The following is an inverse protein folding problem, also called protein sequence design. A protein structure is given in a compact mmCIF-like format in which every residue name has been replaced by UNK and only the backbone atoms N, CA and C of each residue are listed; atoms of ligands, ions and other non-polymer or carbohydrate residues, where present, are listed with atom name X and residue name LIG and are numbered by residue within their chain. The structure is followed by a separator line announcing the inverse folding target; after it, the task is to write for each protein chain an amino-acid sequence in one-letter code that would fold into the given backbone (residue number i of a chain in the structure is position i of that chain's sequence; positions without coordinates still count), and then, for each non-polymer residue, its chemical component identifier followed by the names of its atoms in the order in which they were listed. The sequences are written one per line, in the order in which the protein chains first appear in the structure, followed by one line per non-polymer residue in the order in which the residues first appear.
data_IF_366666594072
#
_entry.id   IF_366666594072
#
_cell.length_a   1.000
_cell.length_b   1.000
_cell.length_c   1.000
_cell.angle_alpha   90.00
_cell.angle_beta   90.00
_cell.angle_gamma   90.00
#
_symmetry.space_group_name_H-M   'P 1'
#
loop_
_entity.id
_entity.type
_entity.pdbx_description
1 polymer ?
#
# COMPACT_ATOMS: atom_id res chain seq x y z
N UNK A 1 15.58 41.01 0.13
CA UNK A 1 15.54 39.88 -1.48
C UNK A 1 15.01 40.21 -2.52
N UNK A 2 15.28 40.49 -3.45
CA UNK A 2 15.22 40.90 -4.16
C UNK A 2 14.44 39.62 -5.00
N UNK A 3 14.14 38.13 -5.38
CA UNK A 3 13.64 37.65 -5.63
C UNK A 3 13.76 36.20 -4.52
N UNK A 4 12.32 35.82 -4.72
CA UNK A 4 12.16 34.28 -4.12
C UNK A 4 11.08 33.48 -4.52
N UNK A 5 11.17 32.41 -4.55
CA UNK A 5 10.56 31.06 -4.72
C UNK A 5 10.40 30.16 -4.11
N UNK A 6 9.57 29.75 -3.71
CA UNK A 6 9.18 28.09 -3.30
C UNK A 6 9.54 26.84 -3.80
N UNK A 7 10.51 25.71 -4.23
CA UNK A 7 10.49 24.51 -4.69
C UNK A 7 10.08 23.65 -3.70
N UNK A 8 9.03 22.70 -4.66
CA UNK A 8 8.60 21.87 -3.53
C UNK A 8 8.76 20.67 -4.63
N UNK A 9 9.56 19.52 -3.59
CA UNK A 9 9.94 17.91 -4.36
C UNK A 9 8.72 17.18 -3.63
N UNK A 10 8.53 15.92 -5.02
CA UNK A 10 7.54 14.90 -4.07
C UNK A 10 8.70 13.59 -3.74
N UNK A 11 8.80 14.02 -2.36
CA UNK A 11 9.69 13.53 -1.95
C UNK A 11 9.57 13.88 -0.38
N UNK A 12 9.88 12.66 0.69
CA UNK A 12 9.20 12.80 2.60
C UNK A 12 11.03 12.32 2.76
N UNK A 13 11.64 13.20 2.82
CA UNK A 13 13.06 12.95 3.43
C UNK A 13 14.00 11.69 3.73
N UNK A 14 13.78 10.99 2.45
CA UNK A 14 14.57 9.49 2.54
C UNK A 14 13.44 8.22 3.18
N UNK A 15 12.30 8.54 2.82
CA UNK A 15 10.95 7.91 3.11
C UNK A 15 10.29 7.21 1.68
N UNK A 16 9.72 8.05 0.96
CA UNK A 16 9.25 7.77 0.06
C UNK A 16 9.82 9.11 -1.09
N UNK A 17 9.65 8.74 -2.22
CA UNK A 17 9.94 9.81 -3.01
C UNK A 17 8.91 9.70 -4.26
N UNK A 18 8.80 10.57 -5.52
CA UNK A 18 8.09 10.02 -7.02
C UNK A 18 9.14 10.43 -7.87
N UNK A 19 9.34 9.71 -8.20
CA UNK A 19 10.37 9.91 -10.31
C UNK A 19 9.83 9.95 -11.50
N UNK A 20 10.25 10.33 -12.15
CA UNK A 20 9.92 9.83 -13.44
C UNK A 20 10.71 8.72 -13.87
N UNK A 21 10.29 8.73 -15.43
CA UNK A 21 11.13 7.72 -16.19
C UNK A 21 12.53 7.53 -16.55
N UNK A 22 13.42 9.07 -15.97
CA UNK A 22 14.94 8.50 -15.78
C UNK A 22 15.16 8.55 -14.83
N UNK A 23 14.04 8.67 -13.65
CA UNK A 23 15.08 8.70 -11.84
C UNK A 23 14.55 9.84 -11.83
N UNK A 24 14.59 11.24 -11.98
CA UNK A 24 15.20 12.54 -11.49
C UNK A 24 13.09 12.39 -10.67
N UNK A 25 13.85 12.69 -9.22
CA UNK A 25 12.50 13.08 -8.61
C UNK A 25 11.41 14.94 -9.14
N UNK A 26 10.40 14.10 -9.28
CA UNK A 26 9.44 15.26 -9.74
C UNK A 26 9.30 16.48 -8.94
N UNK A 27 9.73 17.74 -9.23
CA UNK A 27 9.59 19.25 -8.40
C UNK A 27 8.80 20.09 -8.67
N UNK A 28 8.15 20.87 -7.99
CA UNK A 28 7.61 22.00 -8.61
C UNK A 28 7.92 23.47 -7.94
N UNK A 29 8.21 24.36 -9.10
CA UNK A 29 8.47 25.98 -8.54
C UNK A 29 7.27 26.46 -8.44
N UNK A 30 7.17 27.28 -7.49
CA UNK A 30 6.55 28.32 -7.51
C UNK A 30 6.43 29.77 -8.39
N UNK A 31 5.27 30.54 -8.74
CA UNK A 31 6.10 31.98 -9.85
C UNK A 31 6.99 32.68 -8.55
N UNK A 32 8.04 33.32 -9.30
CA UNK A 32 8.83 34.23 -8.48
C UNK A 32 8.35 35.41 -8.11
N UNK A 33 8.53 35.37 -6.99
CA UNK A 33 7.86 36.86 -6.07
C UNK A 33 9.10 37.58 -6.29
N UNK A 34 9.35 39.07 -6.63
CA UNK A 34 10.07 40.20 -6.44
C UNK A 34 9.55 41.21 -5.85
N UNK A 35 10.91 41.66 -4.97
CA UNK A 35 10.76 43.07 -4.06
C UNK A 35 10.05 42.35 -2.43
N UNK A 36 10.37 41.38 -2.56
CA UNK A 36 10.13 41.03 -0.78
C UNK A 36 10.54 41.84 0.25
N UNK A 37 9.82 42.34 0.94
CA UNK A 37 10.26 43.07 1.82
C UNK A 37 9.92 42.68 3.19
N UNK A 38 8.49 42.07 3.21
CA UNK A 38 7.81 41.35 4.45
C UNK A 38 7.46 40.06 3.67
N UNK A 39 6.79 38.94 4.65
CA UNK A 39 6.04 38.03 4.74
C UNK A 39 5.02 38.41 4.00
N UNK A 40 5.04 37.44 2.86
CA UNK A 40 3.76 37.34 1.43
C UNK A 40 3.23 35.69 1.36
N UNK A 41 2.09 35.73 1.43
CA UNK A 41 1.09 34.36 0.92
C UNK A 41 1.66 34.07 -0.39
N UNK A 42 1.78 33.00 -1.13
CA UNK A 42 1.84 32.37 -2.27
C UNK A 42 0.21 31.65 -2.40
N UNK A 43 -0.73 32.19 -1.37
CA UNK A 43 -1.86 31.05 -1.70
C UNK A 43 -1.85 30.08 -1.91
N UNK A 44 -2.94 29.27 -2.32
CA UNK A 44 -3.12 27.70 -2.69
C UNK A 44 -2.24 27.63 -4.39
N UNK A 45 -1.54 26.72 -4.96
CA UNK A 45 -0.87 26.22 -5.35
C UNK A 45 -1.18 24.65 -5.80
N UNK A 46 -0.76 24.71 -7.20
CA UNK A 46 -1.28 23.39 -7.59
C UNK A 46 0.40 22.70 -8.99
N UNK A 47 0.58 21.69 -8.93
CA UNK A 47 1.70 21.63 -9.83
C UNK A 47 1.39 21.61 -11.37
N UNK A 48 1.72 21.53 -12.41
CA UNK A 48 1.06 21.70 -13.80
C UNK A 48 0.26 20.16 -14.02
N UNK A 49 -0.61 20.03 -14.69
CA UNK A 49 -1.35 19.46 -14.72
C UNK A 49 -1.21 18.12 -15.30
N UNK A 50 0.06 18.15 -16.30
CA UNK A 50 0.75 16.90 -16.94
C UNK A 50 1.32 16.45 -15.93
N UNK A 51 1.75 16.80 -14.65
CA UNK A 51 2.14 16.25 -13.54
C UNK A 51 1.39 15.35 -12.33
N UNK A 52 0.13 15.88 -12.19
CA UNK A 52 -1.21 16.09 -11.48
C UNK A 52 -0.95 14.83 -10.72
N UNK A 53 -0.90 13.15 -11.61
CA UNK A 53 -0.88 12.09 -11.42
C UNK A 53 0.32 12.06 -10.40
N UNK A 54 2.15 12.14 -10.65
CA UNK A 54 2.64 12.03 -10.00
C UNK A 54 2.46 12.22 -8.54
N UNK A 55 2.13 14.00 -8.08
CA UNK A 55 1.80 14.58 -7.03
C UNK A 55 0.90 13.52 -6.57
N UNK A 56 -0.54 13.05 -6.78
CA UNK A 56 -1.43 11.96 -6.29
C UNK A 56 -0.63 11.16 -5.85
N UNK A 57 0.03 10.20 -6.30
CA UNK A 57 1.10 9.35 -6.34
C UNK A 57 1.66 9.34 -4.64
N UNK A 58 2.15 10.74 -4.66
CA UNK A 58 2.91 11.00 -3.49
C UNK A 58 2.13 11.55 -2.64
N UNK A 59 0.93 11.83 -2.79
CA UNK A 59 -0.05 12.14 -1.64
C UNK A 59 -0.62 10.70 -1.08
N UNK A 60 -0.91 9.82 -1.79
CA UNK A 60 -2.01 8.32 -1.71
C UNK A 60 -0.99 7.58 -0.66
N UNK A 61 0.51 7.78 -1.26
CA UNK A 61 1.28 6.52 -0.23
C UNK A 61 1.26 7.02 0.94
N UNK A 62 1.35 8.50 1.04
CA UNK A 62 1.50 9.05 2.29
C UNK A 62 0.69 8.74 3.54
N UNK A 63 -0.62 8.56 3.29
CA UNK A 63 -1.54 7.77 3.65
C UNK A 63 -1.08 6.08 3.95
N UNK A 64 -0.62 5.51 3.30
CA UNK A 64 -0.28 4.25 3.94
C UNK A 64 0.38 4.63 5.28
N UNK A 65 1.98 5.10 4.48
CA UNK A 65 2.83 5.88 5.74
C UNK A 65 2.32 5.85 7.38
N UNK A 66 1.17 7.20 7.28
CA UNK A 66 0.41 7.44 8.65
C UNK A 66 -0.22 6.10 8.99
N UNK A 67 -0.38 4.79 8.56
CA UNK A 67 -1.08 3.25 8.93
C UNK A 67 -0.06 2.40 9.24
N UNK A 68 1.44 2.74 9.11
CA UNK A 68 2.21 2.02 8.33
C UNK A 68 2.36 0.68 9.70
N UNK A 69 2.03 1.16 10.99
CA UNK A 69 2.32 0.46 12.56
C UNK A 69 3.26 0.15 13.47
N UNK A 70 4.50 1.37 12.86
CA UNK A 70 6.01 0.98 13.22
C UNK A 70 5.98 2.40 14.53
N UNK A 71 5.83 1.94 15.89
CA UNK A 71 6.24 3.16 17.13
C UNK A 71 6.99 3.15 17.25
N UNK A 72 8.28 2.77 17.06
CA UNK A 72 10.05 2.60 17.02
C UNK A 72 10.69 4.07 16.46
N UNK A 73 10.12 4.38 15.15
CA UNK A 73 10.75 5.25 14.24
C UNK A 73 9.86 5.58 13.38
N UNK A 74 10.23 6.60 12.40
CA UNK A 74 9.56 6.77 11.01
C UNK A 74 9.82 6.19 9.90
N UNK A 75 10.60 5.07 10.37
CA UNK A 75 10.73 4.08 9.34
C UNK A 75 9.25 3.12 8.64
N UNK A 76 9.24 2.03 8.01
CA UNK A 76 8.11 1.83 7.31
C UNK A 76 7.78 0.64 8.21
N UNK A 77 8.73 -0.24 8.83
CA UNK A 77 8.58 -1.10 9.89
C UNK A 77 9.67 -1.20 10.93
N UNK A 78 9.10 -1.88 12.12
CA UNK A 78 9.69 -2.00 13.42
C UNK A 78 10.92 -2.87 13.33
N UNK A 79 11.45 -3.04 12.16
CA UNK A 79 12.83 -4.17 12.00
C UNK A 79 13.95 -2.91 11.27
N UNK A 80 12.88 -1.65 11.31
CA UNK A 80 14.02 -1.00 10.86
C UNK A 80 14.07 0.48 12.16
N UNK A 81 14.84 -0.16 12.80
CA UNK A 81 14.69 1.29 14.60
C UNK A 81 15.45 2.47 14.47
N UNK A 82 16.72 2.48 13.46
CA UNK A 82 17.41 3.71 13.35
C UNK A 82 16.33 4.81 12.14
N UNK A 83 15.81 5.57 12.49
CA UNK A 83 15.29 6.53 11.71
C UNK A 83 16.12 7.63 10.55
N UNK A 84 17.04 7.29 10.77
CA UNK A 84 18.39 7.92 9.61
C UNK A 84 18.37 6.50 8.70
N UNK A 85 17.98 5.18 8.96
CA UNK A 85 18.62 4.57 8.06
C UNK A 85 17.17 3.65 7.49
N UNK A 86 16.28 4.65 7.40
CA UNK A 86 15.17 4.35 6.62
C UNK A 86 15.22 3.42 5.71
N UNK A 87 14.72 1.87 4.60
CA UNK A 87 14.74 1.54 3.36
C UNK A 87 13.90 2.96 2.86
N UNK A 88 13.91 3.46 1.54
CA UNK A 88 13.24 4.61 0.69
C UNK A 88 12.09 3.13 -0.11
N UNK A 89 10.89 4.50 -0.08
CA UNK A 89 10.49 3.50 -1.70
C UNK A 89 10.43 4.55 -2.75
N UNK A 90 10.70 4.19 -3.92
CA UNK A 90 10.63 4.95 -5.42
C UNK A 90 9.73 4.52 -5.83
N UNK A 91 8.63 5.34 -6.09
CA UNK A 91 7.28 5.67 -7.10
C UNK A 91 7.78 6.45 -8.53
N UNK A 92 8.10 5.26 -9.57
CA UNK A 92 8.56 5.86 -10.81
C UNK A 92 7.09 5.70 -11.99
N UNK A 93 6.90 6.98 -11.59
CA UNK A 93 5.40 7.15 -12.93
C UNK A 93 5.92 7.28 -14.21
N UNK A 94 5.65 6.86 -15.35
CA UNK A 94 5.81 7.03 -16.73
C UNK A 94 4.61 7.40 -17.50
N UNK A 95 4.56 8.66 -17.54
CA UNK A 95 3.12 9.62 -18.42
C UNK A 95 2.53 8.80 -19.36
N UNK A 96 3.83 8.10 -20.50
CA UNK A 96 3.55 7.96 -21.80
C UNK A 96 3.53 6.50 -22.08
N UNK A 97 3.97 5.78 -20.90
CA UNK A 97 3.57 4.11 -21.31
C UNK A 97 1.66 4.14 -20.84
N UNK A 98 1.39 2.82 -21.52
CA UNK A 98 0.32 1.96 -20.91
C UNK A 98 0.13 2.16 -19.65
N UNK A 99 -1.28 2.10 -19.58
CA UNK A 99 -2.02 1.80 -17.60
C UNK A 99 -1.55 0.54 -17.48
N UNK A 100 0.17 0.35 -16.08
CA UNK A 100 0.33 -0.71 -15.77
C UNK A 100 1.13 -0.33 -14.60
N UNK A 101 1.06 -1.38 -13.54
CA UNK A 101 1.37 -1.08 -12.26
C UNK A 101 1.97 -2.33 -11.27
N UNK A 102 3.28 -2.41 -10.85
CA UNK A 102 4.03 -3.24 -10.31
C UNK A 102 4.98 -2.81 -9.14
N UNK A 103 5.18 -3.98 -8.59
CA UNK A 103 6.40 -3.37 -7.30
C UNK A 103 7.07 -4.56 -7.39
N UNK A 104 9.00 -3.53 -7.53
CA UNK A 104 9.43 -3.92 -7.84
C UNK A 104 10.66 -4.60 -6.66
N UNK A 105 10.67 -5.03 -6.18
CA UNK A 105 11.32 -6.21 -4.95
C UNK A 105 12.86 -5.72 -5.01
N UNK A 106 13.61 -5.62 -6.13
CA UNK A 106 15.28 -5.75 -6.26
C UNK A 106 15.54 -4.38 -6.08
N UNK A 107 14.56 -3.55 -6.87
CA UNK A 107 15.00 -2.01 -6.19
C UNK A 107 13.97 -1.41 -5.30
N UNK A 108 13.27 -1.89 -5.01
CA UNK A 108 12.10 -0.84 -3.55
C UNK A 108 11.32 -0.22 -4.80
N UNK A 109 11.25 -0.54 -5.81
CA UNK A 109 10.62 0.75 -6.93
C UNK A 109 8.77 0.34 -7.35
N UNK A 110 7.97 1.38 -7.10
CA UNK A 110 6.72 0.86 -7.78
C UNK A 110 7.12 1.49 -8.91
N UNK A 111 6.44 0.34 -9.79
CA UNK A 111 6.33 1.46 -11.18
C UNK A 111 4.85 1.46 -11.47
N UNK A 112 4.71 2.60 -12.21
CA UNK A 112 3.52 3.18 -12.44
C UNK A 112 3.24 3.67 -13.77
N UNK A 113 2.23 3.53 -15.02
CA UNK A 113 2.40 4.05 -15.79
C UNK A 113 1.00 4.83 -16.48
N UNK A 114 0.75 5.48 -17.10
CA UNK A 114 -0.13 6.51 -18.15
C UNK A 114 -1.31 6.71 -17.29
N UNK A 115 -2.47 6.25 -16.66
CA UNK A 115 -3.02 6.85 -15.67
C UNK A 115 -3.47 6.03 -14.72
N UNK A 116 -2.80 4.97 -14.35
CA UNK A 116 -2.68 3.95 -12.60
C UNK A 116 -3.02 5.05 -11.70
N UNK A 117 -2.02 6.41 -11.39
CA UNK A 117 -2.06 6.75 -10.32
C UNK A 117 -3.48 8.01 -10.03
N UNK A 118 -4.27 7.46 -10.92
CA UNK A 118 -5.70 7.50 -10.69
C UNK A 118 -6.44 6.77 -9.82
N UNK A 119 -6.30 5.99 -10.06
CA UNK A 119 -6.19 4.64 -8.74
C UNK A 119 -5.72 4.72 -7.66
N UNK A 120 -6.40 5.23 -6.38
CA UNK A 120 -5.75 5.44 -5.03
C UNK A 120 -5.60 3.69 -5.02
N UNK A 121 -5.98 2.76 -4.93
CA UNK A 121 -6.33 1.68 -5.14
C UNK A 121 -4.96 0.96 -5.43
N UNK A 122 -4.42 1.35 -6.75
CA UNK A 122 -3.56 0.36 -7.55
C UNK A 122 -1.83 1.24 -6.63
N UNK A 123 -2.05 2.64 -6.07
CA UNK A 123 -0.90 3.09 -5.82
C UNK A 123 -0.28 2.56 -4.73
N UNK A 124 -1.61 2.49 -4.06
CA UNK A 124 -1.69 1.72 -2.28
C UNK A 124 -1.72 0.27 -2.25
N UNK A 125 -2.04 -0.34 -3.11
CA UNK A 125 -1.71 -1.78 -3.44
C UNK A 125 -0.09 -1.84 -3.79
N UNK A 126 0.36 -1.38 -4.39
CA UNK A 126 1.84 -1.78 -5.19
C UNK A 126 2.61 -1.06 -3.72
N UNK A 127 2.00 -0.09 -3.53
CA UNK A 127 3.00 0.46 -2.00
C UNK A 127 3.06 -0.49 -0.80
N UNK A 128 1.78 -1.29 -0.39
CA UNK A 128 1.81 -2.33 0.30
C UNK A 128 2.51 -3.66 0.24
N UNK A 129 2.79 -3.85 -1.35
CA UNK A 129 4.10 -5.07 -1.28
C UNK A 129 5.16 -4.73 -0.83
N UNK A 130 5.34 -2.86 -0.45
CA UNK A 130 6.79 -2.64 -0.27
C UNK A 130 6.11 -2.68 1.12
N UNK A 131 5.47 -2.35 1.70
CA UNK A 131 5.36 -2.53 3.31
C UNK A 131 6.03 -4.14 3.86
N UNK A 132 4.64 -4.88 3.01
CA UNK A 132 4.62 -6.36 3.37
C UNK A 132 6.50 -6.36 3.12
N UNK A 133 7.22 -6.60 2.06
CA UNK A 133 8.64 -6.50 1.91
C UNK A 133 9.40 -6.16 3.39
N UNK A 134 8.93 -4.49 3.63
CA UNK A 134 9.84 -4.09 4.91
C UNK A 134 9.47 -4.54 6.15
N UNK A 135 7.81 -5.46 6.33
CA UNK A 135 7.38 -6.07 7.84
C UNK A 135 8.39 -7.86 7.87
N UNK A 136 8.66 -8.28 6.63
CA UNK A 136 9.43 -9.50 6.62
C UNK A 136 11.00 -8.93 6.48
N UNK A 137 11.25 -7.71 6.80
CA UNK A 137 12.85 -7.49 6.72
C UNK A 137 13.66 -7.52 5.46
N UNK A 138 13.06 -7.40 4.27
CA UNK A 138 13.42 -7.72 2.80
C UNK A 138 13.46 -9.38 2.32
N UNK A 139 13.15 -9.76 3.37
CA UNK A 139 11.97 -10.83 2.94
C UNK A 139 10.74 -10.93 1.86
N UNK A 140 10.84 -11.48 0.91
CA UNK A 140 9.39 -11.45 0.33
C UNK A 140 8.57 -13.17 0.01
N UNK A 141 7.57 -13.88 0.18
CA UNK A 141 7.56 -15.09 0.22
C UNK A 141 7.55 -15.54 -1.34
N UNK A 142 7.90 -16.71 -1.45
CA UNK A 142 8.28 -17.07 -3.52
C UNK A 142 6.73 -17.23 -3.58
N UNK A 143 6.22 -16.57 -4.25
CA UNK A 143 4.70 -16.56 -4.90
C UNK A 143 4.33 -17.47 -6.22
N UNK A 144 3.44 -18.19 -5.99
CA UNK A 144 3.68 -18.97 -7.48
C UNK A 144 2.03 -19.28 -7.99
N UNK A 145 1.91 -19.37 -9.19
CA UNK A 145 0.74 -19.62 -9.83
C UNK A 145 -0.39 -18.30 -9.68
N UNK A 146 0.41 -17.01 -10.11
CA UNK A 146 -0.68 -15.93 -9.51
C UNK A 146 -0.24 -14.75 -11.16
N UNK A 147 0.41 -15.29 -12.08
CA UNK A 147 0.11 -14.69 -13.42
C UNK A 147 -0.66 -15.45 -14.62
N UNK A 148 -1.94 -15.08 -15.22
CA UNK A 148 -2.94 -13.95 -14.04
C UNK A 148 -3.64 -14.81 -13.23
N UNK A 149 -4.22 -13.50 -12.05
CA UNK A 149 -4.58 -14.31 -11.00
C UNK A 149 -6.29 -12.95 -11.04
N UNK A 150 -7.21 -13.53 -10.48
CA UNK A 150 -8.51 -12.55 -10.30
C UNK A 150 -8.66 -12.45 -8.28
N UNK A 151 -9.53 -11.21 -8.54
CA UNK A 151 -10.14 -11.28 -7.19
C UNK A 151 -10.93 -12.27 -6.69
N UNK A 152 -11.55 -13.07 -7.57
CA UNK A 152 -12.95 -14.13 -7.26
C UNK A 152 -12.14 -15.14 -8.02
N UNK A 153 -11.39 -15.61 -8.53
CA UNK A 153 -10.88 -16.50 -8.70
C UNK A 153 -9.78 -17.45 -7.71
N UNK A 154 -9.80 -18.95 -8.32
CA UNK A 154 -8.90 -19.37 -6.92
C UNK A 154 -7.30 -19.10 -7.57
N UNK A 155 -6.32 -18.72 -6.86
CA UNK A 155 -4.83 -19.36 -7.59
C UNK A 155 -3.75 -19.90 -7.02
N UNK A 156 -2.85 -19.62 -6.11
CA UNK A 156 -2.38 -20.66 -4.92
C UNK A 156 -2.49 -19.62 -3.33
N UNK A 157 -2.39 -20.01 -2.57
CA UNK A 157 -2.40 -19.67 -1.56
C UNK A 157 -1.55 -18.33 -1.09
N UNK A 158 0.07 -18.56 -1.63
CA UNK A 158 1.11 -17.64 -1.73
C UNK A 158 0.85 -16.10 -2.37
N UNK A 159 -0.06 -16.64 -3.70
CA UNK A 159 -0.30 -15.62 -4.53
C UNK A 159 -1.42 -14.91 -3.70
N UNK A 160 -2.79 -15.65 -3.21
CA UNK A 160 -4.08 -15.42 -2.82
C UNK A 160 -3.23 -14.25 -1.73
N UNK A 161 -2.38 -14.92 -0.71
CA UNK A 161 -1.95 -13.73 0.48
C UNK A 161 -0.81 -12.76 0.50
N UNK A 162 0.07 -12.74 -0.73
CA UNK A 162 0.80 -11.37 -1.18
C UNK A 162 -0.27 -10.51 -1.58
N UNK A 163 -1.34 -10.99 -3.07
CA UNK A 163 -1.95 -10.02 -3.21
C UNK A 163 -3.31 -9.43 -2.26
N UNK A 164 -3.96 -10.39 -1.73
CA UNK A 164 -4.41 -10.19 -0.80
C UNK A 164 -4.37 -8.80 0.38
N UNK A 165 -3.26 -9.18 1.11
CA UNK A 165 -2.10 -8.21 2.17
C UNK A 165 -2.16 -6.77 1.07
N UNK A 166 -1.68 -6.74 0.44
CA UNK A 166 -1.77 -5.33 -0.55
C UNK A 166 -2.99 -4.59 -0.73
N UNK A 167 -4.13 -5.65 -0.94
CA UNK A 167 -5.46 -5.17 -1.63
C UNK A 167 -6.23 -4.80 -0.17
N UNK A 168 -6.41 -5.43 0.70
CA UNK A 168 -6.87 -5.26 1.82
C UNK A 168 -5.93 -4.35 2.78
N UNK A 169 -4.71 -3.85 2.73
CA UNK A 169 -4.39 -2.66 2.90
C UNK A 169 -4.70 -1.16 2.64
N UNK A 170 -5.07 -1.64 1.28
CA UNK A 170 -5.91 0.24 0.63
C UNK A 170 -6.76 0.04 0.49
N UNK A 171 -7.81 -0.86 0.88
CA UNK A 171 -8.64 -0.99 1.26
C UNK A 171 -9.09 -0.56 2.81
N UNK A 172 -8.31 -1.02 3.39
CA UNK A 172 -8.05 -0.26 4.91
C UNK A 172 -7.65 1.14 5.12
N UNK A 173 -6.86 1.55 4.61
CA UNK A 173 -5.84 2.68 4.38
C UNK A 173 -7.33 3.91 4.07
N UNK A 174 -8.04 3.54 2.82
CA UNK A 174 -8.98 4.48 2.26
C UNK A 174 -10.73 4.19 3.16
N UNK A 175 -10.47 2.94 3.90
CA UNK A 175 -11.67 2.53 4.84
C UNK A 175 -12.78 2.22 3.50
N UNK A 176 -12.81 1.34 3.28
CA UNK A 176 -13.74 0.77 2.09
C UNK A 176 -13.58 -0.41 2.47
N UNK A 177 -14.18 -1.33 1.58
CA UNK A 177 -14.22 -2.97 1.45
C UNK A 177 -14.00 -3.61 0.01
N UNK A 178 -13.14 -2.47 -0.55
CA UNK A 178 -13.15 -3.27 -2.08
C UNK A 178 -11.87 -2.57 -2.80
N UNK A 179 -12.00 -3.01 -3.92
CA UNK A 179 -10.44 -2.25 -5.05
C UNK A 179 -11.27 -1.16 -6.14
N UNK A 180 -11.17 -0.13 -6.48
CA UNK A 180 -11.23 0.85 -7.42
C UNK A 180 -10.25 1.34 -8.46
N UNK A 181 -10.16 0.42 -9.42
CA UNK A 181 -9.04 0.58 -10.53
C UNK A 181 -9.53 2.22 -10.90
N UNK A 182 -8.06 2.52 -12.28
CA UNK A 182 -8.23 3.66 -12.88
C UNK A 182 -9.77 4.10 -13.53
N UNK A 183 -10.39 3.09 -13.84
CA UNK A 183 -11.72 3.58 -14.62
C UNK A 183 -13.03 3.60 -14.08
N UNK A 184 -12.82 3.26 -12.50
CA UNK A 184 -13.36 4.04 -11.29
C UNK A 184 -14.61 2.74 -11.21
N UNK A 185 -14.38 1.64 -11.41
CA UNK A 185 -15.09 0.03 -11.60
C UNK A 185 -14.87 0.09 -9.77
N UNK A 186 -16.03 -0.34 -8.84
CA UNK A 186 -15.33 -1.04 -8.09
C UNK A 186 -15.93 -2.93 -7.65
N UNK A 187 -14.73 -3.23 -7.51
CA UNK A 187 -14.63 -5.02 -6.99
C UNK A 187 -14.98 -4.46 -5.48
N UNK A 188 -15.67 -5.70 -5.10
CA UNK A 188 -15.89 -5.92 -3.72
C UNK A 188 -15.27 -6.87 -2.97
N UNK A 189 -15.03 -7.01 -2.16
CA UNK A 189 -14.09 -8.24 -1.56
C UNK A 189 -14.97 -9.50 -0.58
N UNK A 190 -17.02 -8.10 -0.60
CA UNK A 190 -17.62 -9.58 0.38
C UNK A 190 -17.76 -10.82 -0.95
N UNK A 191 -17.58 -12.23 -0.41
CA UNK A 191 -17.89 -13.09 -0.90
C UNK A 191 -19.17 -12.93 -1.76
N UNK A 192 -19.20 -13.67 -2.88
CA UNK A 192 -20.58 -13.82 -3.45
C UNK A 192 -20.48 -14.64 -4.29
N UNK A 193 -21.82 -14.41 -4.93
CA UNK A 193 -22.05 -16.17 -5.81
C UNK A 193 -20.87 -16.48 -6.98
N UNK A 194 -20.13 -15.49 -7.64
CA UNK A 194 -18.91 -15.50 -8.69
C UNK A 194 -17.51 -15.95 -8.04
N UNK A 195 -17.54 -15.75 -6.65
CA UNK A 195 -16.31 -16.39 -5.97
C UNK A 195 -16.08 -17.99 -6.00
N UNK A 196 -15.09 -18.27 -5.94
CA UNK A 196 -14.07 -19.54 -6.02
C UNK A 196 -14.09 -19.71 -4.63
N UNK A 197 -14.27 -21.02 -4.09
CA UNK A 197 -13.86 -21.17 -2.58
C UNK A 197 -12.69 -20.72 -2.04
N UNK A 198 -12.31 -20.76 -0.30
CA UNK A 198 -11.36 -20.71 0.36
C UNK A 198 -10.35 -19.96 -0.25
N UNK A 199 -9.07 -20.04 0.63
CA UNK A 199 -7.88 -19.64 0.85
C UNK A 199 -6.97 -19.39 -0.36
N UNK A 200 -7.12 -19.65 -1.37
CA UNK A 200 -6.77 -19.44 -2.28
C UNK A 200 -7.20 -18.17 -3.25
N UNK A 201 -8.36 -18.09 -2.93
CA UNK A 201 -9.06 -16.65 -3.82
C UNK A 201 -9.08 -15.44 -3.00
N UNK A 202 -7.89 -14.21 -3.79
CA UNK A 202 -7.45 -13.47 -3.02
C UNK A 202 -8.77 -12.57 -2.41
N UNK A 203 -9.91 -12.18 -2.60
CA UNK A 203 -11.05 -11.63 -2.16
C UNK A 203 -11.09 -12.31 -0.86
N UNK A 204 -11.39 -13.67 -0.80
CA UNK A 204 -12.04 -14.22 0.07
C UNK A 204 -11.10 -13.80 1.62
N UNK A 205 -9.57 -13.86 1.07
CA UNK A 205 -8.44 -13.27 2.30
C UNK A 205 -8.16 -11.79 2.55
N UNK A 206 -9.36 -11.24 1.53
CA UNK A 206 -9.31 -10.05 1.94
C UNK A 206 -10.36 -9.81 2.72
N UNK A 207 -11.64 -9.82 2.21
CA UNK A 207 -12.81 -9.83 3.15
C UNK A 207 -12.53 -10.31 4.71
N UNK A 208 -11.49 -11.45 5.35
CA UNK A 208 -10.97 -12.17 5.91
C UNK A 208 -10.19 -11.17 7.10
N UNK A 209 -9.50 -10.72 6.22
CA UNK A 209 -8.40 -9.78 6.83
C UNK A 209 -9.19 -8.16 6.88
N UNK A 210 -9.71 -7.94 6.12
CA UNK A 210 -10.45 -6.64 6.53
C UNK A 210 -11.42 -6.87 7.72
N UNK A 211 -12.37 -7.85 7.76
CA UNK A 211 -13.04 -8.00 8.94
C UNK A 211 -12.59 -8.33 10.22
N UNK A 212 -11.50 -9.42 10.52
CA UNK A 212 -10.22 -9.34 11.51
C UNK A 212 -9.74 -8.11 11.90
N UNK A 213 -9.24 -7.40 11.12
CA UNK A 213 -8.60 -6.24 11.56
C UNK A 213 -9.73 -5.35 11.98
N UNK A 214 -10.91 -4.67 11.20
CA UNK A 214 -11.85 -3.75 11.84
C UNK A 214 -12.83 -4.37 12.69
N UNK A 215 -12.53 -5.59 13.19
CA UNK A 215 -13.42 -6.18 14.45
C UNK A 215 -12.28 -6.74 15.77
N UNK A 216 -11.94 -7.83 15.17
CA UNK A 216 -11.77 -8.32 16.09
C UNK A 216 -9.80 -8.16 16.60
N UNK A 217 -8.88 -7.22 15.96
CA UNK A 217 -7.59 -7.08 16.08
C UNK A 217 -7.90 -5.62 16.92
N UNK A 218 -9.06 -4.89 17.59
CA UNK A 218 -9.16 -3.71 18.33
C UNK A 218 -9.68 -2.50 17.26
N UNK A 219 -10.10 -2.96 16.19
CA UNK A 219 -10.39 -1.94 15.01
C UNK A 219 -9.33 -1.23 14.63
N UNK A 220 -8.09 -1.94 14.55
CA UNK A 220 -7.07 -1.54 13.43
C UNK A 220 -5.95 -3.05 13.50
N UNK A 221 -5.00 -2.63 12.52
CA UNK A 221 -4.39 -3.65 11.88
C UNK A 221 -2.97 -3.69 12.54
N UNK A 222 -2.88 -2.60 13.38
CA UNK A 222 -1.25 -2.69 14.31
C UNK A 222 -0.91 -3.93 14.49
N UNK A 223 -1.82 -4.59 15.37
CA UNK A 223 -1.09 -5.94 15.93
C UNK A 223 -0.79 -7.00 14.94
N UNK A 224 -1.59 -6.59 13.55
CA UNK A 224 -1.27 -7.55 12.81
C UNK A 224 -0.16 -7.03 12.11
N UNK A 225 0.46 -5.68 11.72
CA UNK A 225 1.38 -5.18 11.60
C UNK A 225 2.42 -5.49 12.41
N UNK A 226 2.54 -6.14 13.93
CA UNK A 226 3.81 -6.25 15.10
C UNK A 226 3.83 -7.76 14.89
N UNK A 227 2.73 -8.41 14.16
CA UNK A 227 3.22 -10.19 14.31
C UNK A 227 3.72 -10.04 12.93
N UNK A 228 3.66 -9.55 11.59
CA UNK A 228 4.22 -9.82 10.50
C UNK A 228 5.75 -9.01 10.77
N UNK A 229 5.93 -8.07 11.58
CA UNK A 229 7.51 -7.94 11.64
C UNK A 229 8.25 -8.24 12.79
N UNK A 230 7.92 -9.64 12.95
CA UNK A 230 8.40 -10.38 13.63
C UNK A 230 8.46 -12.09 13.09
N UNK A 231 7.70 -12.08 11.93
CA UNK A 231 7.13 -13.22 11.58
C UNK A 231 7.41 -13.70 10.34
N UNK A 232 7.68 -14.26 8.86
CA UNK A 232 7.93 -14.35 8.32
C UNK A 232 6.64 -15.16 7.29
N UNK A 233 6.01 -14.78 6.73
CA UNK A 233 4.74 -15.38 6.22
C UNK A 233 4.28 -15.68 5.07
N UNK A 234 4.17 -16.77 4.33
CA UNK A 234 3.53 -17.38 3.08
C UNK A 234 1.94 -17.07 2.61
N UNK A 235 1.42 -17.30 3.73
CA UNK A 235 -0.18 -17.67 3.16
C UNK A 235 -1.17 -17.40 4.30
N UNK A 236 -1.96 -17.20 3.81
CA UNK A 236 -2.57 -16.55 5.21
C UNK A 236 -3.53 -17.73 6.10
N UNK A 237 -3.38 -18.94 5.72
CA UNK A 237 -3.11 -19.63 6.97
C UNK A 237 -1.99 -19.69 8.19
N UNK A 238 -1.27 -19.78 7.72
CA UNK A 238 0.10 -19.39 8.38
C UNK A 238 0.47 -18.34 9.34
N UNK A 239 -0.28 -17.25 8.86
CA UNK A 239 -1.03 -15.88 9.74
C UNK A 239 -1.72 -16.52 10.43
N UNK A 240 -3.02 -16.74 10.14
CA UNK A 240 -4.02 -17.19 10.92
C UNK A 240 -3.59 -18.14 12.19
N UNK A 241 -2.73 -18.84 12.26
CA UNK A 241 -1.96 -19.86 12.99
C UNK A 241 -1.49 -19.02 13.60
N UNK A 242 -0.53 -18.00 13.23
CA UNK A 242 1.03 -17.32 14.38
C UNK A 242 -0.19 -16.05 14.92
N UNK A 243 -1.62 -15.56 15.21
CA UNK A 243 -2.32 -14.71 15.40
C UNK A 243 -1.80 -15.15 17.59
N UNK A 244 -2.17 -15.94 17.27
CA UNK A 244 -1.81 -15.92 19.59
C UNK A 244 -0.67 -15.32 19.86
N UNK A 245 0.22 -16.27 19.03
CA UNK A 245 1.80 -15.20 19.05
C UNK A 245 1.34 -13.91 19.66
N UNK A 246 0.63 -12.71 18.78
CA UNK A 246 0.49 -12.01 18.89
C UNK A 246 -0.62 -11.33 19.98
N UNK A 247 -1.33 -12.27 20.42
CA UNK A 247 -2.81 -12.14 21.64
C UNK A 247 -3.81 -12.23 20.52
N UNK A 248 -3.85 -12.23 18.87
CA UNK A 248 -4.75 -11.41 17.98
C UNK A 248 -5.80 -12.90 18.22
N UNK A 249 -7.38 -12.98 18.10
CA UNK A 249 -8.13 -13.64 18.49
C UNK A 249 -7.99 -14.99 17.07
N UNK A 250 -8.36 -16.10 17.41
CA UNK A 250 -8.50 -17.25 16.60
C UNK A 250 -9.66 -18.26 17.06
N UNK A 251 -10.65 -18.02 18.10
CA UNK A 251 -11.55 -18.32 18.64
C UNK A 251 -12.38 -18.60 17.60
N UNK A 252 -14.03 -19.20 18.13
CA UNK A 252 -14.98 -19.48 17.24
C UNK A 252 -15.36 -17.95 16.15
N UNK A 253 -15.56 -17.03 16.98
CA UNK A 253 -16.23 -16.17 16.50
C UNK A 253 -15.17 -15.29 14.92
N UNK A 254 -13.68 -15.57 15.44
CA UNK A 254 -12.41 -15.22 14.47
C UNK A 254 -12.97 -16.13 13.22
N UNK A 255 -13.10 -17.32 13.48
CA UNK A 255 -13.26 -18.90 12.05
C UNK A 255 -14.53 -18.53 11.89
N UNK A 256 -15.20 -17.98 12.46
CA UNK A 256 -16.93 -17.42 11.70
C UNK A 256 -16.65 -16.30 10.29
N UNK A 257 -15.94 -15.43 11.08
CA UNK A 257 -15.21 -14.25 10.05
C UNK A 257 -14.80 -14.55 8.63
N UNK A 258 -14.04 -15.47 9.07
CA UNK A 258 -13.31 -16.47 7.95
C UNK A 258 -14.27 -17.42 6.65
N UNK A 259 -15.51 -18.10 7.77
CA UNK A 259 -16.30 -18.90 7.15
C UNK A 259 -17.63 -18.38 6.02
N UNK A 260 -17.50 -16.64 6.66
CA UNK A 260 -18.13 -15.87 5.64
C UNK A 260 -17.70 -15.89 3.92
N UNK A 261 -16.41 -15.97 4.43
CA UNK A 261 -16.00 -16.01 3.24
C UNK A 261 -14.92 -17.18 2.64
N UNK A 262 -15.93 -18.37 3.19
CA UNK A 262 -15.48 -19.71 2.73
C UNK A 262 -14.28 -20.51 3.16
N UNK A 263 -13.53 -19.68 4.23
CA UNK A 263 -12.59 -20.13 4.51
C UNK A 263 -12.86 -20.92 5.81
N UNK A 264 -12.14 -22.17 5.90
CA UNK A 264 -11.98 -23.21 6.94
C UNK A 264 -10.90 -23.78 7.43
N UNK A 265 -10.69 -23.34 8.64
CA UNK A 265 -9.15 -23.86 8.95
C UNK A 265 -9.76 -24.27 10.73
#
# INVERSE_FOLDING_TARGET
MDQMWVRVSAESSKLWKVTNGSGTTFTWNSPVQKAVSASRSLGTRKPPSGEMRAWHAFDTVNELWWKRGNPRSNCWSAREPDGNTCTELTMQWVSSAPSDGFYDLQHNTVHLAGAVPDSEHTVLHESAHFLQHRLFGGWFPRVTHCSTHWVDKASSKTCAWAEAFADSAAAYVLGDYGYVGELGIPISFAHGPTYDDGDTVQGNVDGSLLDLWRTMDGGTWNRTITLLSTHHVSTFRQYFTLRPTANLDTSGKARQLLRNHTINY
#
